data_IF_319181735045
#
_entry.id   IF_319181735045
#
_cell.length_a   1.000
_cell.length_b   1.000
_cell.length_c   1.000
_cell.angle_alpha   90.00
_cell.angle_beta   90.00
_cell.angle_gamma   90.00
#
_symmetry.space_group_name_H-M   'P 1'
#
loop_
_entity.id
_entity.type
_entity.pdbx_description
1 polymer ?
#
# COMPACT_ATOMS: atom_id res chain seq x y z
N UNK A 1 -4.80 -25.53 -28.63
CA UNK A 1 -4.81 -25.36 -27.40
C UNK A 1 -3.59 -24.29 -26.82
N UNK A 2 -3.43 -22.97 -27.42
CA UNK A 2 -2.97 -22.09 -26.92
C UNK A 2 -3.47 -20.94 -25.83
N UNK A 3 -2.64 -21.79 -24.57
CA UNK A 3 -3.37 -20.77 -23.44
C UNK A 3 -2.88 -18.93 -23.47
N UNK A 4 -3.55 -18.46 -23.50
CA UNK A 4 -3.16 -17.09 -23.14
C UNK A 4 -2.78 -16.83 -21.53
N UNK A 5 -2.00 -16.62 -21.21
CA UNK A 5 -1.32 -16.94 -19.72
C UNK A 5 -0.76 -15.50 -19.10
N UNK A 6 -1.27 -14.99 -18.58
CA UNK A 6 -0.82 -13.45 -17.51
C UNK A 6 -0.26 -13.77 -16.65
N UNK A 7 0.77 -13.26 -16.16
CA UNK A 7 1.87 -13.20 -14.71
C UNK A 7 1.71 -11.82 -14.12
N UNK A 8 1.28 -11.72 -13.44
CA UNK A 8 1.42 -10.38 -12.20
C UNK A 8 1.44 -10.37 -11.18
N UNK A 9 3.14 -9.94 -10.74
CA UNK A 9 3.88 -10.25 -9.48
C UNK A 9 3.87 -8.71 -9.01
N UNK A 10 3.79 -9.00 -7.05
CA UNK A 10 3.79 -7.47 -6.37
C UNK A 10 4.70 -8.07 -5.42
N UNK A 11 5.47 -6.90 -4.91
CA UNK A 11 6.51 -7.14 -3.95
C UNK A 11 6.09 -6.13 -2.87
N UNK A 12 6.30 -6.80 -1.69
CA UNK A 12 6.18 -5.56 -0.27
C UNK A 12 7.13 -6.62 0.98
N UNK A 13 8.28 -7.16 0.24
CA UNK A 13 9.16 -7.81 1.49
C UNK A 13 8.45 -9.71 0.97
N UNK A 14 7.45 -9.81 0.53
CA UNK A 14 6.41 -11.55 -0.18
C UNK A 14 6.53 -10.63 -1.68
N UNK A 15 7.05 -11.73 -1.95
CA UNK A 15 6.56 -11.43 -3.71
C UNK A 15 5.34 -12.58 -3.90
N UNK A 16 4.31 -12.17 -4.47
CA UNK A 16 3.09 -12.54 -4.37
C UNK A 16 2.97 -12.48 -5.82
N UNK A 17 2.64 -14.01 -6.65
CA UNK A 17 2.24 -14.10 -7.65
C UNK A 17 1.00 -14.74 -8.02
N UNK A 18 0.08 -13.52 -9.04
CA UNK A 18 -1.16 -13.96 -9.48
C UNK A 18 -0.84 -14.36 -10.95
N UNK A 19 -1.48 -15.20 -11.29
CA UNK A 19 -1.84 -15.83 -12.74
C UNK A 19 -3.54 -15.70 -13.17
N UNK A 20 -3.79 -14.86 -14.54
CA UNK A 20 -5.10 -15.38 -15.23
C UNK A 20 -4.79 -15.65 -16.47
N UNK A 21 -5.78 -16.59 -17.15
CA UNK A 21 -5.77 -17.87 -17.80
C UNK A 21 -6.89 -17.74 -18.90
N UNK A 22 -6.29 -17.37 -20.27
CA UNK A 22 -7.85 -17.03 -21.56
C UNK A 22 -7.66 -18.70 -22.00
N UNK A 23 -8.41 -19.10 -22.44
CA UNK A 23 -8.95 -19.94 -23.83
C UNK A 23 -9.20 -19.71 -24.96
N UNK A 24 -9.06 -20.39 -25.96
CA UNK A 24 -9.30 -20.21 -27.40
C UNK A 24 -11.39 -20.16 -27.89
N UNK A 25 -11.51 -19.46 -28.37
CA UNK A 25 -12.78 -19.75 -28.44
C UNK A 25 -13.68 -18.70 -27.66
N UNK A 26 -13.43 -18.00 -27.00
CA UNK A 26 -14.42 -17.17 -26.32
C UNK A 26 -14.78 -16.05 -26.64
N UNK A 27 -16.08 -15.61 -26.54
CA UNK A 27 -16.61 -14.53 -26.68
C UNK A 27 -16.47 -13.19 -25.77
N UNK A 28 -17.23 -12.02 -25.81
CA UNK A 28 -16.78 -10.75 -25.53
C UNK A 28 -17.26 -10.66 -23.82
N UNK A 29 -17.86 -12.01 -23.66
CA UNK A 29 -18.71 -12.00 -22.21
C UNK A 29 -18.06 -13.09 -21.50
N UNK A 30 -17.13 -13.94 -22.09
CA UNK A 30 -16.37 -14.62 -21.41
C UNK A 30 -14.85 -14.10 -21.31
N UNK A 31 -14.72 -13.31 -22.18
CA UNK A 31 -13.36 -12.07 -21.83
C UNK A 31 -13.41 -11.27 -20.53
N UNK A 32 -15.59 -10.94 -19.97
CA UNK A 32 -15.00 -10.25 -18.97
C UNK A 32 -15.46 -11.40 -17.98
N UNK A 33 -15.25 -12.76 -18.22
CA UNK A 33 -15.29 -13.64 -16.98
C UNK A 33 -13.80 -13.81 -16.84
N UNK A 34 -12.69 -13.48 -17.85
CA UNK A 34 -11.16 -14.06 -17.46
C UNK A 34 -11.00 -13.24 -16.11
N UNK A 35 -11.32 -12.24 -16.28
CA UNK A 35 -11.57 -10.89 -14.99
C UNK A 35 -12.01 -11.54 -13.91
N UNK A 36 -12.45 -12.51 -13.59
CA UNK A 36 -13.15 -13.28 -12.51
C UNK A 36 -12.11 -14.33 -11.97
N UNK A 37 -11.42 -15.15 -12.97
CA UNK A 37 -10.69 -15.91 -12.72
C UNK A 37 -9.30 -15.58 -12.62
N UNK A 38 -8.70 -14.44 -12.08
CA UNK A 38 -7.27 -14.35 -11.31
C UNK A 38 -6.93 -15.41 -10.06
N UNK A 39 -6.56 -16.52 -10.44
CA UNK A 39 -5.79 -17.79 -9.31
C UNK A 39 -4.51 -16.98 -8.49
N UNK A 40 -4.78 -16.26 -7.53
CA UNK A 40 -3.31 -16.61 -6.70
C UNK A 40 -2.88 -18.11 -6.92
N UNK A 41 -1.39 -17.91 -7.45
CA UNK A 41 -0.58 -18.62 -7.05
C UNK A 41 0.19 -19.22 -5.84
N UNK A 42 0.32 -18.14 -5.19
CA UNK A 42 1.24 -18.40 -3.68
C UNK A 42 1.82 -16.93 -3.67
N UNK A 43 2.68 -17.22 -2.06
CA UNK A 43 3.69 -16.20 -1.90
C UNK A 43 4.93 -16.90 -1.75
N UNK A 44 6.18 -16.66 -2.37
CA UNK A 44 7.23 -17.09 -2.42
C UNK A 44 8.14 -15.91 -1.65
N UNK A 45 8.75 -17.28 -0.52
CA UNK A 45 9.82 -16.64 0.42
C UNK A 45 11.39 -16.55 -0.38
N UNK A 46 11.46 -15.39 -0.55
CA UNK A 46 13.07 -15.45 -0.94
C UNK A 46 14.25 -14.26 -0.35
N UNK A 47 15.06 -14.99 0.02
CA UNK A 47 16.29 -14.11 0.81
C UNK A 47 17.12 -12.84 -0.22
N UNK A 48 17.07 -13.19 -1.82
CA UNK A 48 18.02 -12.20 -2.54
C UNK A 48 17.11 -11.62 -3.66
N UNK A 49 16.89 -10.48 -3.35
CA UNK A 49 15.69 -9.49 -3.82
C UNK A 49 16.42 -8.86 -5.29
N UNK A 50 17.38 -9.26 -5.77
CA UNK A 50 17.90 -9.36 -7.11
C UNK A 50 17.02 -9.54 -7.65
N UNK A 51 17.18 -8.61 -9.01
CA UNK A 51 16.47 -8.78 -10.16
C UNK A 51 16.55 -10.08 -11.13
N UNK A 52 17.64 -10.91 -11.10
CA UNK A 52 18.14 -12.02 -11.10
C UNK A 52 17.43 -12.97 -10.62
N UNK A 53 17.31 -12.96 -8.96
CA UNK A 53 16.60 -14.25 -8.41
C UNK A 53 15.08 -13.91 -8.15
N UNK A 54 15.17 -13.02 -8.17
CA UNK A 54 13.60 -12.65 -7.84
C UNK A 54 13.16 -13.61 -9.86
N UNK A 55 13.74 -12.84 -10.68
CA UNK A 55 13.03 -13.95 -12.31
C UNK A 55 13.33 -15.32 -11.91
N UNK A 56 14.68 -16.12 -11.54
CA UNK A 56 14.71 -17.06 -11.67
C UNK A 56 13.90 -18.14 -10.74
N UNK A 57 13.32 -17.42 -9.36
CA UNK A 57 12.54 -18.29 -8.46
C UNK A 57 10.95 -18.09 -9.25
N UNK A 58 10.52 -16.91 -9.73
CA UNK A 58 9.19 -16.26 -10.54
C UNK A 58 9.73 -17.72 -11.55
N UNK A 59 10.32 -17.84 -12.47
CA UNK A 59 10.54 -18.41 -13.52
C UNK A 59 10.11 -20.28 -13.19
N UNK A 60 10.82 -20.49 -11.86
CA UNK A 60 11.01 -21.76 -11.31
C UNK A 60 9.39 -22.11 -10.88
N UNK A 61 8.78 -21.50 -10.31
CA UNK A 61 7.55 -21.44 -10.08
C UNK A 61 6.56 -21.47 -11.57
N UNK A 62 6.42 -20.63 -12.23
CA UNK A 62 5.71 -20.85 -13.34
C UNK A 62 5.80 -22.13 -13.89
N UNK A 63 6.99 -22.71 -13.92
CA UNK A 63 7.11 -23.94 -14.33
C UNK A 63 6.47 -25.28 -13.24
N UNK A 64 6.66 -24.78 -12.16
CA UNK A 64 6.31 -25.90 -11.42
C UNK A 64 4.51 -26.41 -11.49
N UNK A 65 3.97 -24.70 -11.90
CA UNK A 65 2.79 -25.35 -12.16
C UNK A 65 2.34 -25.68 -13.94
N UNK A 66 3.09 -25.75 -14.38
CA UNK A 66 2.63 -25.90 -15.83
C UNK A 66 2.87 -25.10 -16.61
N UNK A 67 3.31 -23.73 -16.30
CA UNK A 67 3.17 -22.52 -17.24
C UNK A 67 3.93 -22.18 -18.28
N UNK A 68 4.00 -22.68 -19.44
CA UNK A 68 4.93 -22.32 -19.71
C UNK A 68 5.39 -20.39 -20.49
N UNK A 69 6.63 -20.42 -20.53
CA UNK A 69 7.05 -18.69 -20.29
C UNK A 69 6.09 -18.38 -22.13
N UNK A 70 6.28 -19.20 -23.09
CA UNK A 70 6.48 -18.80 -24.57
C UNK A 70 4.61 -18.71 -24.29
N UNK A 71 3.75 -18.82 -23.73
CA UNK A 71 2.23 -18.52 -23.33
C UNK A 71 2.06 -17.21 -22.66
N UNK A 72 2.96 -16.95 -21.77
CA UNK A 72 3.19 -15.83 -21.17
C UNK A 72 2.61 -13.92 -22.41
N UNK A 73 2.01 -13.28 -22.06
CA UNK A 73 1.11 -12.31 -22.96
C UNK A 73 1.45 -11.08 -22.57
N UNK A 74 1.30 -10.91 -21.01
CA UNK A 74 1.57 -9.65 -20.15
C UNK A 74 2.23 -10.47 -19.02
N UNK A 75 3.12 -9.21 -18.76
CA UNK A 75 3.57 -9.42 -17.03
C UNK A 75 3.50 -7.63 -16.22
N UNK A 76 2.94 -7.85 -14.92
CA UNK A 76 3.04 -6.78 -14.16
C UNK A 76 3.84 -6.32 -12.78
N UNK A 77 4.61 -5.40 -12.72
CA UNK A 77 5.50 -5.43 -11.19
C UNK A 77 5.27 -3.79 -10.82
N UNK A 78 5.50 -3.48 -9.60
CA UNK A 78 6.10 -2.59 -8.71
C UNK A 78 7.03 -1.79 -9.84
N UNK A 79 6.84 -0.62 -9.64
CA UNK A 79 8.19 0.13 -10.41
C UNK A 79 9.70 0.29 -9.35
N UNK A 80 9.89 -0.75 -9.13
CA UNK A 80 11.12 -1.25 -8.08
C UNK A 80 12.45 -1.49 -9.05
N UNK A 81 13.64 -0.92 -8.69
CA UNK A 81 14.83 -1.48 -9.68
C UNK A 81 15.04 -2.73 -10.42
N UNK A 82 14.67 -3.37 -9.33
CA UNK A 82 15.02 -4.66 -9.79
C UNK A 82 13.65 -5.46 -10.31
N UNK A 83 12.59 -5.06 -10.38
CA UNK A 83 11.33 -5.43 -10.80
C UNK A 83 11.52 -4.96 -12.54
N UNK A 84 11.37 -3.41 -12.67
CA UNK A 84 11.00 -2.51 -14.10
C UNK A 84 12.29 -2.52 -14.42
N UNK A 85 13.65 -2.55 -14.07
CA UNK A 85 14.91 -2.28 -14.68
C UNK A 85 15.09 -2.14 -16.22
N UNK A 86 15.27 -1.34 -17.05
CA UNK A 86 16.02 -2.03 -18.19
C UNK A 86 16.51 -2.73 -18.77
N UNK A 87 17.43 -2.86 -17.94
CA UNK A 87 18.53 -3.20 -18.12
C UNK A 87 18.99 -4.95 -17.91
N UNK A 88 18.86 -4.74 -15.68
CA UNK A 88 18.89 -5.94 -15.03
C UNK A 88 17.58 -6.60 -14.84
N UNK A 89 16.56 -5.88 -14.63
CA UNK A 89 15.15 -5.96 -14.09
C UNK A 89 14.69 -7.28 -13.92
N UNK A 90 13.82 -7.90 -13.36
CA UNK A 90 12.72 -9.09 -13.64
C UNK A 90 12.14 -8.70 -14.95
N UNK A 91 11.42 -7.46 -15.27
CA UNK A 91 10.79 -6.94 -16.56
C UNK A 91 11.70 -7.31 -18.02
N UNK A 92 12.83 -6.83 -18.31
CA UNK A 92 14.05 -7.14 -18.97
C UNK A 92 14.07 -8.15 -19.22
N UNK A 93 14.49 -9.41 -17.94
CA UNK A 93 14.63 -10.89 -18.31
C UNK A 93 13.55 -11.55 -18.92
N UNK A 94 11.93 -10.99 -18.26
CA UNK A 94 11.11 -12.13 -19.14
C UNK A 94 11.06 -11.53 -21.01
N UNK A 95 11.17 -10.36 -21.19
CA UNK A 95 11.68 -9.96 -22.52
C UNK A 95 12.51 -10.35 -22.99
N UNK A 96 13.53 -10.94 -22.62
CA UNK A 96 14.53 -11.39 -23.62
C UNK A 96 14.04 -12.91 -23.49
N UNK A 97 13.51 -13.36 -22.48
CA UNK A 97 13.14 -15.35 -22.90
C UNK A 97 11.67 -14.73 -24.06
N UNK A 98 10.54 -14.28 -23.95
CA UNK A 98 9.28 -13.64 -24.56
C UNK A 98 8.84 -12.87 -24.49
N UNK A 99 9.63 -12.13 -25.88
CA UNK A 99 9.23 -10.50 -26.40
C UNK A 99 7.66 -10.22 -26.43
N UNK A 100 7.00 -11.24 -26.76
CA UNK A 100 5.51 -11.07 -26.47
C UNK A 100 4.85 -10.84 -24.87
N UNK A 101 5.65 -10.79 -23.88
CA UNK A 101 4.99 -10.75 -22.80
C UNK A 101 5.14 -9.55 -22.04
N UNK A 102 4.05 -8.52 -23.12
CA UNK A 102 4.13 -6.85 -22.78
C UNK A 102 4.37 -6.93 -21.01
N UNK A 103 4.98 -5.88 -20.97
CA UNK A 103 5.07 -5.07 -19.64
C UNK A 103 4.12 -3.95 -19.42
N UNK A 104 3.47 -4.39 -18.27
CA UNK A 104 2.61 -2.67 -17.75
C UNK A 104 2.52 -2.62 -16.24
N UNK A 105 3.09 -1.30 -16.22
CA UNK A 105 3.36 -1.17 -14.96
C UNK A 105 2.01 -0.97 -13.61
N UNK A 106 2.53 -1.55 -12.63
CA UNK A 106 1.16 -1.77 -11.75
C UNK A 106 1.20 -0.06 -11.68
N UNK A 107 -0.13 0.68 -12.27
CA UNK A 107 -0.88 1.54 -11.95
C UNK A 107 -1.64 1.85 -10.56
N UNK A 108 -1.53 1.00 -9.73
CA UNK A 108 -1.99 1.40 -8.14
C UNK A 108 -0.93 1.72 -7.26
N UNK A 109 0.40 1.29 -7.87
CA UNK A 109 1.58 1.33 -7.11
C UNK A 109 2.06 3.26 -7.56
N UNK A 110 2.02 3.19 -8.91
CA UNK A 110 2.05 4.80 -9.23
C UNK A 110 1.05 6.01 -8.74
N UNK A 111 -0.20 5.50 -9.22
CA UNK A 111 -1.74 6.09 -7.76
C UNK A 111 -1.01 6.68 -6.67
N UNK A 112 -0.78 5.68 -6.42
CA UNK A 112 -0.42 5.33 -4.14
C UNK A 112 1.10 6.36 -4.35
N UNK A 113 1.66 6.21 -4.84
CA UNK A 113 3.10 7.40 -5.20
C UNK A 113 2.59 8.57 -5.18
N UNK A 114 1.96 8.84 -6.24
CA UNK A 114 0.96 10.47 -6.96
C UNK A 114 0.61 11.10 -5.83
N UNK A 115 -0.83 10.40 -4.65
CA UNK A 115 -1.44 10.57 -3.97
C UNK A 115 -0.31 10.96 -2.78
N UNK A 116 0.72 10.10 -2.26
CA UNK A 116 1.65 10.66 -1.50
C UNK A 116 2.40 11.90 -1.66
N UNK A 117 2.96 12.19 -3.05
CA UNK A 117 3.81 13.19 -3.62
C UNK A 117 2.94 14.68 -3.34
N UNK A 118 1.36 14.44 -3.76
CA UNK A 118 0.87 15.44 -3.82
C UNK A 118 0.54 15.82 -2.29
N UNK A 119 0.17 15.02 -1.05
CA UNK A 119 -0.10 15.14 0.28
C UNK A 119 1.30 15.57 0.61
N UNK A 120 2.55 15.35 0.56
CA UNK A 120 3.70 15.78 0.39
C UNK A 120 4.25 17.25 0.31
N UNK A 121 3.59 17.83 -0.83
CA UNK A 121 3.40 18.91 -1.56
C UNK A 121 2.98 20.10 -1.07
N UNK A 122 2.01 19.41 -0.73
CA UNK A 122 0.98 20.84 -0.07
C UNK A 122 1.44 20.95 1.13
N UNK A 123 1.46 22.33 1.43
CA UNK A 123 1.70 22.84 2.79
C UNK A 123 1.13 22.50 4.14
N UNK A 124 0.00 21.93 4.05
CA UNK A 124 -1.20 22.10 4.47
C UNK A 124 -0.93 20.39 5.06
N UNK A 125 -1.11 19.85 3.76
CA UNK A 125 -0.55 18.15 4.06
C UNK A 125 0.36 17.48 4.71
N UNK A 126 1.55 18.70 4.47
CA UNK A 126 2.72 17.94 5.22
C UNK A 126 2.45 18.50 6.34
N UNK A 127 1.81 19.22 7.36
CA UNK A 127 1.63 19.67 8.63
C UNK A 127 0.88 18.79 8.89
N UNK A 128 -0.38 18.41 8.29
CA UNK A 128 -1.44 17.79 8.75
C UNK A 128 -0.72 16.14 8.87
N UNK A 129 -0.08 15.74 8.25
CA UNK A 129 0.80 14.17 8.53
C UNK A 129 1.84 14.19 9.02
N UNK A 130 2.33 15.40 9.45
CA UNK A 130 3.37 15.59 10.41
C UNK A 130 3.12 15.51 11.81
N UNK A 131 1.88 16.25 12.35
CA UNK A 131 1.31 16.19 13.62
C UNK A 131 0.64 14.27 13.82
N UNK A 132 -0.02 13.77 12.99
CA UNK A 132 -0.60 12.57 12.92
C UNK A 132 0.85 11.64 13.20
N UNK A 133 2.25 11.82 12.35
CA UNK A 133 3.01 11.48 12.88
C UNK A 133 3.88 11.52 14.55
N UNK A 134 3.64 12.65 14.76
CA UNK A 134 4.16 12.84 15.80
C UNK A 134 3.28 12.39 17.09
N UNK A 135 2.09 12.10 17.25
CA UNK A 135 1.12 11.69 17.69
C UNK A 135 1.28 10.39 17.83
N UNK A 136 2.30 9.71 16.88
CA UNK A 136 2.13 8.10 16.63
C UNK A 136 3.74 7.82 17.00
N UNK A 137 4.60 8.92 17.09
CA UNK A 137 6.11 8.54 17.63
C UNK A 137 5.99 8.97 19.14
N UNK A 138 5.20 9.39 19.65
CA UNK A 138 4.56 9.52 21.02
C UNK A 138 4.05 8.71 21.72
N UNK A 139 3.29 8.13 21.08
CA UNK A 139 2.65 6.58 21.91
C UNK A 139 3.69 5.51 21.55
N UNK A 140 4.13 5.12 19.66
CA UNK A 140 4.92 4.31 19.93
C UNK A 140 6.11 3.85 20.55
N UNK A 141 6.74 5.00 20.74
CA UNK A 141 8.14 5.01 21.03
C UNK A 141 8.59 4.74 22.62
N UNK A 142 7.16 4.24 23.25
CA UNK A 142 7.59 4.21 25.15
C UNK A 142 5.99 2.92 25.73
N UNK A 143 6.95 1.74 25.63
CA UNK A 143 5.57 0.50 26.36
C UNK A 143 4.89 1.83 27.02
N UNK A 144 4.98 2.31 28.29
CA UNK A 144 4.48 3.00 29.03
C UNK A 144 3.42 3.84 28.29
N UNK A 145 4.02 4.96 27.80
CA UNK A 145 2.81 5.34 27.05
C UNK A 145 1.73 5.17 26.32
N UNK A 146 2.08 3.69 25.31
CA UNK A 146 1.68 2.68 24.73
C UNK A 146 -0.12 2.04 25.57
N UNK A 147 0.48 2.05 26.79
CA UNK A 147 -0.20 1.46 27.51
C UNK A 147 -1.14 2.56 27.94
N UNK A 148 -0.81 3.82 28.52
CA UNK A 148 -1.79 4.80 28.43
C UNK A 148 -2.67 5.27 27.48
N UNK A 149 -2.12 5.19 26.29
CA UNK A 149 -3.10 5.29 25.22
C UNK A 149 -4.17 3.91 25.01
N UNK A 150 -3.30 2.74 25.11
CA UNK A 150 -4.50 1.63 25.60
C UNK A 150 -5.78 1.78 26.86
N UNK A 151 -5.32 2.41 27.55
CA UNK A 151 -6.14 2.74 28.62
C UNK A 151 -7.08 3.35 28.52
N UNK A 152 -6.98 4.34 27.53
CA UNK A 152 -7.72 5.50 26.94
C UNK A 152 -8.65 5.10 25.80
N UNK A 153 -8.57 4.22 24.96
CA UNK A 153 -8.52 4.60 23.43
C UNK A 153 -9.06 2.72 23.28
N UNK A 154 -10.09 2.42 23.27
CA UNK A 154 -10.25 1.65 23.17
C UNK A 154 -11.12 0.49 21.21
N UNK A 155 -9.77 -0.35 21.07
CA UNK A 155 -10.12 -0.76 20.10
C UNK A 155 -8.98 -0.36 19.18
N UNK A 156 -8.22 0.80 19.55
CA UNK A 156 -6.73 1.30 18.62
C UNK A 156 -6.04 0.17 17.32
N UNK A 157 -5.92 0.76 16.54
CA UNK A 157 -5.49 -0.12 15.45
C UNK A 157 -4.97 1.38 14.38
N UNK A 158 -3.93 1.95 14.77
CA UNK A 158 -3.47 2.51 14.56
C UNK A 158 -2.13 2.64 13.81
N UNK A 159 -2.04 2.48 12.20
CA UNK A 159 -0.59 2.11 11.75
C UNK A 159 0.30 3.43 11.17
N UNK A 160 1.48 3.16 11.61
CA UNK A 160 2.13 3.66 11.28
C UNK A 160 2.24 4.36 10.04
N UNK A 161 2.34 5.98 9.82
CA UNK A 161 2.25 6.94 8.65
C UNK A 161 3.82 5.93 7.76
N UNK A 162 3.15 5.31 6.49
CA UNK A 162 4.35 4.98 5.38
C UNK A 162 4.39 6.16 4.48
N UNK A 163 5.40 6.54 3.71
CA UNK A 163 6.32 7.24 2.85
C UNK A 163 5.27 6.38 1.37
N UNK A 164 5.14 5.25 1.47
CA UNK A 164 4.91 4.89 0.16
C UNK A 164 3.66 4.28 -0.02
N UNK A 165 2.63 4.34 1.22
CA UNK A 165 1.47 3.48 0.95
C UNK A 165 0.62 4.69 1.70
N UNK A 166 -0.38 5.13 0.77
CA UNK A 166 -1.63 5.92 0.67
C UNK A 166 -2.69 5.09 2.15
N UNK A 167 -2.94 3.71 1.51
CA UNK A 167 -4.02 3.45 2.74
C UNK A 167 -3.29 3.59 4.38
N UNK A 168 -1.95 3.59 4.21
CA UNK A 168 -1.62 3.22 5.93
C UNK A 168 -2.20 5.12 6.46
N UNK A 169 -2.13 6.20 5.83
CA UNK A 169 -2.16 7.39 5.67
C UNK A 169 -4.15 7.55 6.35
N UNK A 170 -4.66 6.83 5.18
CA UNK A 170 -5.80 7.10 5.53
C UNK A 170 -6.37 6.09 6.66
N UNK A 171 -5.95 5.32 7.08
CA UNK A 171 -6.33 4.40 8.87
C UNK A 171 -6.23 5.28 9.36
N UNK A 172 -4.69 5.61 9.54
CA UNK A 172 -3.85 6.77 10.23
C UNK A 172 -5.58 7.98 10.74
N UNK A 173 -6.01 8.45 9.66
CA UNK A 173 -6.67 9.52 9.71
C UNK A 173 -7.79 9.41 10.49
N UNK A 174 -8.72 7.71 9.85
CA UNK A 174 -9.61 7.23 10.49
C UNK A 174 -9.56 7.27 12.00
N UNK A 175 -8.65 6.66 12.40
CA UNK A 175 -8.59 5.79 13.67
C UNK A 175 -8.10 7.42 14.43
N UNK A 176 -7.84 8.53 14.20
CA UNK A 176 -7.96 9.64 15.11
C UNK A 176 -8.91 10.43 14.95
N UNK A 177 -9.94 10.47 13.53
CA UNK A 177 -11.03 10.92 13.55
C UNK A 177 -12.06 10.04 14.67
N UNK A 178 -12.01 9.07 14.65
CA UNK A 178 -13.23 8.28 14.92
C UNK A 178 -13.03 8.27 16.77
N UNK A 179 -11.87 8.34 17.32
CA UNK A 179 -11.66 8.72 18.29
C UNK A 179 -10.76 9.69 19.15
N UNK A 180 -11.36 10.75 18.39
CA UNK A 180 -10.23 12.15 18.99
C UNK A 180 -10.75 12.67 20.08
N UNK A 181 -11.90 12.63 20.93
CA UNK A 181 -11.51 12.84 22.16
C UNK A 181 -10.69 11.95 23.03
N UNK A 182 -10.74 10.97 23.11
CA UNK A 182 -10.11 10.19 23.39
C UNK A 182 -8.51 9.76 23.47
N UNK A 183 -8.31 10.14 22.37
CA UNK A 183 -6.70 9.96 21.62
C UNK A 183 -5.98 11.66 22.32
N UNK A 184 -7.03 12.76 22.58
CA UNK A 184 -6.83 13.53 23.17
C UNK A 184 -6.64 13.71 24.56
N UNK A 185 -7.59 13.02 25.47
CA UNK A 185 -7.24 12.75 26.87
C UNK A 185 -6.21 11.71 27.09
N UNK A 186 -5.36 11.10 26.26
CA UNK A 186 -3.83 9.82 26.23
C UNK A 186 -3.04 11.10 26.36
N UNK A 187 -3.05 11.93 25.22
CA UNK A 187 -1.78 12.60 25.09
C UNK A 187 -1.82 13.66 26.58
N UNK A 188 -3.07 14.31 27.08
CA UNK A 188 -3.05 14.92 28.48
C UNK A 188 -2.39 14.01 29.12
N UNK A 189 -2.94 12.62 29.49
CA UNK A 189 -1.82 11.95 30.43
C UNK A 189 -0.91 11.71 30.38
N UNK A 190 -0.02 11.77 28.99
CA UNK A 190 1.33 11.56 28.43
C UNK A 190 1.91 13.00 29.50
N UNK A 191 1.08 13.82 29.20
CA UNK A 191 1.76 15.10 29.25
C UNK A 191 1.79 15.16 30.87
N UNK A 192 1.13 15.05 31.84
CA UNK A 192 0.95 14.64 33.02
C UNK A 192 1.89 13.57 34.09
N UNK A 193 2.08 12.37 33.13
CA UNK A 193 2.60 11.10 33.83
C UNK A 193 4.10 10.93 32.95
N UNK A 194 4.37 11.21 32.21
CA UNK A 194 5.57 11.09 31.33
C UNK A 194 7.03 11.94 32.24
N UNK A 195 7.77 11.40 32.23
CA UNK A 195 9.60 11.81 33.12
C UNK A 195 9.99 12.77 32.35
N UNK A 196 9.79 12.67 30.81
CA UNK A 196 10.70 13.26 30.06
C UNK A 196 9.48 14.40 29.78
N UNK A 197 10.52 15.94 30.62
CA UNK A 197 9.56 17.03 30.24
C UNK A 197 9.66 17.26 28.63
N UNK A 198 10.35 17.10 27.47
CA UNK A 198 9.97 17.54 26.43
C UNK A 198 8.92 16.41 25.69
N UNK A 199 8.78 15.17 25.85
CA UNK A 199 7.56 14.28 25.76
C UNK A 199 6.32 15.04 26.54
N UNK A 200 6.94 15.43 27.58
CA UNK A 200 5.22 15.72 28.32
C UNK A 200 5.02 16.87 27.56
N UNK A 201 5.93 18.14 27.63
CA UNK A 201 5.69 19.33 26.93
C UNK A 201 5.03 19.25 25.37
N UNK A 202 5.56 18.37 24.44
CA UNK A 202 4.98 17.63 22.80
C UNK A 202 3.72 17.13 23.44
N UNK A 203 3.17 16.50 23.91
CA UNK A 203 2.24 15.48 24.17
C UNK A 203 0.79 16.89 24.61
N UNK A 204 1.27 17.77 25.40
CA UNK A 204 0.27 19.09 25.50
C UNK A 204 0.18 19.66 24.53
N UNK A 205 1.10 20.08 23.86
CA UNK A 205 1.05 20.96 22.40
C UNK A 205 0.27 20.20 21.58
N UNK A 206 0.17 18.98 21.71
CA UNK A 206 -0.43 17.99 20.25
C UNK A 206 -2.24 17.63 20.93
N UNK A 207 -2.53 18.07 22.11
CA UNK A 207 -3.55 17.38 22.42
C UNK A 207 -4.12 18.88 22.61
N UNK A 208 -3.33 20.29 22.72
CA UNK A 208 -4.54 21.43 23.23
C UNK A 208 -4.41 22.38 21.92
N UNK A 209 -3.43 22.39 21.09
CA UNK A 209 -3.23 23.37 20.25
C UNK A 209 -3.38 22.60 18.56
N UNK A 210 -2.28 21.51 18.13
CA UNK A 210 -2.14 20.78 16.71
C UNK A 210 -3.76 20.15 16.54
N UNK A 211 -4.01 19.00 17.27
CA UNK A 211 -5.31 18.42 17.24
C UNK A 211 -6.55 19.49 16.60
N UNK A 212 -6.56 20.96 17.46
CA UNK A 212 -7.95 21.54 17.55
C UNK A 212 -7.89 21.98 16.05
N UNK A 213 -6.92 22.30 15.55
CA UNK A 213 -6.17 23.41 14.60
C UNK A 213 -6.78 22.32 13.26
N UNK A 214 -6.67 20.79 13.59
CA UNK A 214 -7.26 19.94 12.11
C UNK A 214 -8.61 19.50 12.48
N UNK A 215 -9.15 19.83 13.46
CA UNK A 215 -10.24 19.74 14.12
C UNK A 215 -11.66 19.96 13.45
N UNK A 216 -11.70 21.08 12.10
CA UNK A 216 -12.05 21.42 11.26
C UNK A 216 -12.12 20.36 9.95
N UNK A 217 -10.54 20.22 9.79
CA UNK A 217 -10.09 19.38 8.41
C UNK A 217 -10.84 17.98 8.51
N UNK A 218 -10.49 17.05 9.54
CA UNK A 218 -10.83 16.47 10.86
C UNK A 218 -12.23 15.84 10.30
N UNK A 219 -13.38 16.86 10.76
CA UNK A 219 -14.91 16.77 10.85
C UNK A 219 -15.48 17.32 9.30
N UNK A 220 -14.57 17.98 8.56
CA UNK A 220 -15.09 18.35 7.01
C UNK A 220 -15.35 17.32 5.92
N UNK A 221 -16.50 17.58 5.17
CA UNK A 221 -17.24 16.57 4.32
C UNK A 221 -15.46 16.31 3.42
N UNK A 222 -14.72 17.26 3.29
CA UNK A 222 -13.33 17.45 2.82
C UNK A 222 -12.23 15.48 2.96
N UNK A 223 -12.39 15.30 4.19
CA UNK A 223 -11.97 14.10 4.61
C UNK A 223 -12.54 13.35 4.21
N UNK A 224 -13.82 12.66 4.35
CA UNK A 224 -14.43 11.70 3.21
C UNK A 224 -14.47 11.58 2.47
N UNK A 225 -14.75 12.84 1.59
CA UNK A 225 -14.44 12.84 0.05
C UNK A 225 -13.17 12.99 -0.31
N UNK A 226 -12.27 13.09 -0.05
CA UNK A 226 -10.54 12.69 -0.88
C UNK A 226 -10.25 11.46 -0.47
N UNK A 227 -9.91 11.21 0.90
CA UNK A 227 -9.51 9.89 1.51
C UNK A 227 -10.16 9.16 0.92
N UNK A 228 -11.53 8.71 1.03
CA UNK A 228 -12.82 8.02 0.44
C UNK A 228 -12.44 7.46 -1.07
N UNK A 229 -12.15 9.02 -2.14
CA UNK A 229 -11.81 9.01 -3.46
C UNK A 229 -10.77 8.53 -3.73
N UNK A 230 -9.51 8.62 -2.95
CA UNK A 230 -8.67 8.56 -3.50
C UNK A 230 -8.25 6.73 -2.86
N UNK A 231 -8.92 6.55 -1.54
CA UNK A 231 -9.41 5.06 -1.68
C UNK A 231 -10.12 4.17 -2.90
N UNK A 232 -11.11 4.98 -2.92
CA UNK A 232 -11.77 4.14 -4.39
C UNK A 232 -11.08 4.42 -5.25
N UNK A 233 -10.74 5.19 -5.76
CA UNK A 233 -9.52 5.13 -6.93
C UNK A 233 -8.31 4.06 -7.23
N UNK A 234 -8.03 3.73 -5.83
CA UNK A 234 -6.94 2.87 -5.69
C UNK A 234 -7.75 1.90 -5.30
N UNK A 235 -8.87 1.33 -5.23
CA UNK A 235 -9.83 0.31 -5.20
C UNK A 235 -10.38 -0.08 -6.61
N UNK A 236 -11.00 0.82 -7.43
CA UNK A 236 -11.39 0.83 -8.81
C UNK A 236 -10.04 0.86 -9.42
N UNK A 237 -8.96 1.21 -9.25
CA UNK A 237 -7.95 0.72 -10.24
C UNK A 237 -7.44 -0.40 -10.35
N UNK A 238 -6.95 -1.03 -8.50
CA UNK A 238 -6.89 -2.08 -8.64
C UNK A 238 -7.92 -3.28 -9.03
N UNK A 239 -9.10 -3.06 -9.13
CA UNK A 239 -9.74 -4.06 -9.81
C UNK A 239 -10.17 -3.68 -11.64
N UNK A 240 -9.19 -2.26 -11.88
CA UNK A 240 -9.84 -1.97 -13.14
C UNK A 240 -8.22 -2.71 -13.74
N UNK A 241 -7.15 -2.76 -12.97
CA UNK A 241 -6.32 -3.73 -13.23
C UNK A 241 -6.33 -4.71 -13.04
N UNK A 242 -7.11 -5.65 -12.72
CA UNK A 242 -7.39 -6.90 -12.42
C UNK A 242 -9.02 -7.08 -14.10
N UNK A 243 -9.52 -5.61 -14.60
CA UNK A 243 -9.94 -6.18 -15.85
C UNK A 243 -9.82 -6.29 -17.00
N UNK A 244 -8.18 -5.60 -17.11
CA UNK A 244 -7.80 -4.92 -18.28
C UNK A 244 -6.58 -5.57 -18.48
N UNK A 245 -5.97 -6.85 -17.61
CA UNK A 245 -5.31 -7.48 -18.25
C UNK A 245 -5.97 -9.10 -17.74
#
# INVERSE_FOLDING_TARGET
MRLGRMALAQSNGLQRMRVAQSADGWSSEDELRMIAWSKNLGFLNVNDTTGKCLFEVTLKELKSFGLEINDMRGQGYDNGANMKGKHQGVQKRFLDLNPRAFYTPYGCHSLNLTLCDMANTCVKGKSFFGVLQRINTNFGNSINRWKILKGNVKGWSFKALSQTCWESRVESVKAIKLQLCDVREALLDVGEKDNDAAIASEANSLAEKELSDFEPLLDSNWCHINLDRGQMLFDVMTRFEIETA
#
